data_IF_472305777486
#
_entry.id   IF_472305777486
#
_cell.length_a   1.000
_cell.length_b   1.000
_cell.length_c   1.000
_cell.angle_alpha   90.00
_cell.angle_beta   90.00
_cell.angle_gamma   90.00
#
_symmetry.space_group_name_H-M   'P 1'
#
loop_
_entity.id
_entity.type
_entity.pdbx_description
1 polymer ?
#
# COMPACT_ATOMS: atom_id res chain seq x y z
N UNK A 1 22.76 6.84 -61.64
CA UNK A 1 23.23 6.18 -59.99
C UNK A 1 21.86 6.36 -59.20
N UNK A 2 21.65 5.24 -59.11
CA UNK A 2 20.30 5.06 -58.10
C UNK A 2 20.32 5.71 -56.64
N UNK A 3 19.15 6.03 -56.39
CA UNK A 3 19.11 6.72 -55.22
C UNK A 3 19.04 5.06 -54.25
N UNK A 4 19.74 5.04 -53.16
CA UNK A 4 19.56 3.72 -52.10
C UNK A 4 19.11 4.09 -51.07
N UNK A 5 17.57 3.32 -51.42
CA UNK A 5 16.37 3.55 -50.11
C UNK A 5 16.51 2.46 -48.70
N UNK A 6 17.00 3.78 -47.97
CA UNK A 6 16.83 2.66 -46.36
C UNK A 6 16.33 3.94 -45.47
N UNK A 7 15.15 2.32 -45.56
CA UNK A 7 14.15 2.41 -44.43
C UNK A 7 14.32 2.04 -43.16
N UNK A 8 14.94 3.27 -42.58
CA UNK A 8 14.87 2.67 -41.05
C UNK A 8 13.45 2.01 -40.23
N UNK A 9 13.93 0.65 -40.07
CA UNK A 9 13.04 0.05 -39.18
C UNK A 9 12.80 1.01 -38.16
N UNK A 10 11.66 1.10 -37.38
CA UNK A 10 10.91 0.95 -35.83
C UNK A 10 11.45 0.14 -35.18
N UNK A 11 12.58 0.24 -33.94
CA UNK A 11 12.41 -0.59 -32.97
C UNK A 11 11.45 0.12 -31.89
N UNK A 12 10.64 0.46 -31.75
CA UNK A 12 9.55 0.63 -30.69
C UNK A 12 9.87 -0.30 -29.24
N UNK A 13 11.06 0.76 -28.79
CA UNK A 13 11.21 -0.09 -27.48
C UNK A 13 9.98 0.48 -26.66
N UNK A 14 9.29 -0.95 -26.47
CA UNK A 14 7.83 -0.74 -25.24
C UNK A 14 8.46 -0.82 -24.29
N UNK A 15 8.74 0.20 -23.38
CA UNK A 15 9.48 -0.01 -22.12
C UNK A 15 7.98 -0.45 -21.37
N UNK A 16 8.11 -1.61 -20.70
CA UNK A 16 7.19 -2.74 -20.16
C UNK A 16 7.29 -1.39 -18.63
N UNK A 17 6.68 -0.67 -18.62
CA UNK A 17 6.60 -0.02 -17.37
C UNK A 17 5.92 -1.54 -16.39
N UNK A 18 7.33 -2.22 -16.10
CA UNK A 18 6.96 -2.25 -14.75
C UNK A 18 6.20 -1.42 -13.58
N UNK A 19 4.93 -1.20 -13.41
CA UNK A 19 4.92 -0.71 -12.63
C UNK A 19 5.23 -1.56 -10.99
N UNK A 20 6.26 -1.12 -10.23
CA UNK A 20 6.01 -1.33 -8.79
C UNK A 20 4.84 -1.44 -8.62
N UNK A 21 4.35 -1.99 -8.05
CA UNK A 21 3.21 -2.49 -7.47
C UNK A 21 3.95 -2.08 -5.82
N UNK A 22 3.11 -0.35 -5.53
CA UNK A 22 3.67 -0.11 -4.45
C UNK A 22 3.13 -0.92 -3.12
N UNK A 23 3.52 -0.93 -2.29
CA UNK A 23 2.97 -1.67 -1.08
C UNK A 23 1.70 -0.39 -0.86
N UNK A 24 0.74 -1.17 -0.53
CA UNK A 24 -0.87 -0.33 0.02
C UNK A 24 -1.26 -0.81 0.95
N UNK A 25 -2.27 -0.22 1.30
CA UNK A 25 -2.56 -0.55 3.13
C UNK A 25 -4.64 0.06 3.01
N UNK A 26 -5.16 -1.19 3.09
CA UNK A 26 -6.80 -0.95 3.59
C UNK A 26 -7.29 -1.04 4.40
N UNK A 27 -8.66 -0.56 5.06
CA UNK A 27 -9.08 -1.09 5.80
C UNK A 27 -10.86 -1.46 5.43
N UNK A 28 -11.17 -2.93 6.22
CA UNK A 28 -12.91 -3.12 5.83
C UNK A 28 -13.45 -3.09 6.76
N UNK A 29 -14.71 -2.37 7.06
CA UNK A 29 -15.31 -2.60 8.23
C UNK A 29 -16.91 -2.95 7.65
N UNK A 30 -17.04 -4.14 8.59
CA UNK A 30 -18.24 -5.13 8.63
C UNK A 30 -18.53 -5.45 10.28
N UNK A 31 -20.36 -5.34 10.24
CA UNK A 31 -20.72 -5.39 11.69
C UNK A 31 -20.09 -5.46 12.97
N UNK A 32 -19.43 -3.69 12.92
CA UNK A 32 -18.49 -3.53 14.31
C UNK A 32 -17.50 -4.14 14.25
N UNK A 33 -17.01 -4.60 13.16
CA UNK A 33 -15.91 -4.57 12.77
C UNK A 33 -14.74 -4.26 12.05
N UNK A 34 -13.43 -4.19 12.28
CA UNK A 34 -12.59 -3.63 11.03
C UNK A 34 -11.06 -4.93 10.89
N UNK A 35 -10.90 -4.81 9.38
CA UNK A 35 -10.02 -5.48 8.80
C UNK A 35 -8.93 -4.48 8.41
N UNK A 36 -7.63 -4.50 8.75
CA UNK A 36 -6.53 -3.93 8.57
C UNK A 36 -5.77 -4.71 7.12
N UNK A 37 -5.45 -4.32 6.01
CA UNK A 37 -4.96 -5.07 5.36
C UNK A 37 -3.48 -4.57 4.58
N UNK A 38 -2.75 -5.00 4.13
CA UNK A 38 -1.04 -4.62 3.19
C UNK A 38 -1.11 -5.29 2.33
N UNK A 39 -0.55 -4.92 1.16
CA UNK A 39 -0.06 -5.65 -0.06
C UNK A 39 1.28 -5.18 -0.51
N UNK A 40 2.33 -6.50 -0.56
CA UNK A 40 3.69 -5.52 -1.20
C UNK A 40 3.59 -6.55 -2.55
N UNK A 41 4.39 -5.96 -3.19
CA UNK A 41 5.13 -5.65 -4.35
C UNK A 41 5.14 -6.97 -5.22
N UNK A 42 5.23 -8.21 -5.15
CA UNK A 42 4.75 -9.43 -5.42
C UNK A 42 3.58 -9.96 -5.38
N UNK A 43 2.46 -9.87 -5.20
CA UNK A 43 0.95 -10.32 -4.76
C UNK A 43 1.04 -10.66 -3.32
N UNK A 44 2.00 -10.19 -2.62
CA UNK A 44 2.22 -11.08 -1.39
C UNK A 44 0.91 -9.72 -0.66
N UNK A 45 -0.56 -10.71 0.09
CA UNK A 45 -1.22 -9.43 1.00
C UNK A 45 -1.27 -9.91 2.45
N UNK A 46 -1.54 -9.59 3.62
CA UNK A 46 -1.67 -9.79 4.79
C UNK A 46 -2.93 -8.75 5.17
N UNK A 47 -3.85 -9.67 5.52
CA UNK A 47 -5.16 -9.32 6.37
C UNK A 47 -4.93 -9.37 8.15
N UNK A 48 -4.80 -8.64 8.72
CA UNK A 48 -5.16 -8.65 10.23
C UNK A 48 -6.39 -9.76 10.44
N UNK A 49 -6.57 -10.42 11.68
CA UNK A 49 -8.07 -10.70 11.96
C UNK A 49 -8.61 -9.47 12.01
N UNK A 50 -10.24 -9.86 11.38
CA UNK A 50 -10.98 -8.66 12.12
C UNK A 50 -11.05 -8.38 13.58
N UNK A 51 -10.68 -6.77 13.77
CA UNK A 51 -10.73 -6.25 15.22
C UNK A 51 -11.59 -6.02 15.87
N UNK A 52 -11.55 -5.81 16.72
CA UNK A 52 -13.33 -5.42 17.20
C UNK A 52 -13.75 -3.63 17.13
N UNK A 53 -14.86 -3.67 17.10
CA UNK A 53 -15.15 -1.60 17.06
C UNK A 53 -14.46 -1.17 15.39
N UNK A 54 -14.68 -0.05 15.12
CA UNK A 54 -14.86 0.27 14.22
C UNK A 54 -12.97 1.27 13.48
N UNK A 55 -12.40 1.38 12.68
CA UNK A 55 -11.27 2.00 12.54
C UNK A 55 -10.94 3.41 13.48
N UNK A 56 -11.90 3.74 13.82
CA UNK A 56 -11.98 5.37 14.73
C UNK A 56 -11.64 5.15 16.24
N UNK A 57 -11.40 3.76 16.70
CA UNK A 57 -11.36 3.40 18.21
C UNK A 57 -9.66 3.18 18.23
N UNK A 58 -8.77 3.18 17.04
CA UNK A 58 -7.61 2.37 17.20
C UNK A 58 -6.96 3.93 17.34
N UNK A 59 -7.06 4.80 18.57
CA UNK A 59 -6.33 5.82 18.49
C UNK A 59 -4.99 5.76 18.75
N UNK A 60 -4.58 4.49 19.75
CA UNK A 60 -2.67 4.04 19.74
C UNK A 60 -2.03 3.21 19.01
N UNK A 61 -0.74 3.05 18.78
CA UNK A 61 -0.64 2.32 17.85
C UNK A 61 -0.53 0.79 18.49
N UNK A 62 -1.37 -0.06 17.45
CA UNK A 62 -1.49 -1.21 18.01
C UNK A 62 -0.63 -2.23 16.83
N UNK A 63 0.25 -3.13 17.24
CA UNK A 63 0.43 -4.25 16.43
C UNK A 63 -0.35 -5.10 15.54
N UNK A 64 -0.17 -5.70 14.42
CA UNK A 64 -1.55 -6.01 14.37
C UNK A 64 -0.66 -7.54 13.14
N UNK A 65 1.24 -7.84 13.37
CA UNK A 65 1.58 -8.84 12.78
C UNK A 65 2.77 -8.46 12.45
N UNK A 66 3.82 -9.15 12.20
CA UNK A 66 4.71 -9.38 10.84
C UNK A 66 5.19 -8.04 10.76
N UNK A 67 5.27 -7.21 12.03
CA UNK A 67 6.09 -6.17 11.72
C UNK A 67 5.13 -4.85 11.53
N UNK A 68 3.92 -5.11 10.79
CA UNK A 68 2.79 -4.14 10.54
C UNK A 68 2.38 -3.43 11.96
N UNK A 69 1.96 -2.47 12.01
CA UNK A 69 1.31 -1.28 13.22
C UNK A 69 -0.03 -0.39 12.83
N UNK A 70 -1.06 -0.07 12.95
CA UNK A 70 -2.12 0.70 12.42
C UNK A 70 -1.97 1.76 14.28
N UNK A 71 -2.36 3.10 13.73
CA UNK A 71 -3.17 4.16 14.82
C UNK A 71 -3.99 4.27 14.17
N UNK A 72 -5.39 4.89 14.22
CA UNK A 72 -6.48 5.33 13.21
C UNK A 72 -7.21 6.32 14.50
N UNK A 73 -7.50 7.55 14.40
CA UNK A 73 -8.20 8.26 15.10
C UNK A 73 -9.70 8.55 14.39
N UNK A 74 -10.62 9.23 14.90
CA UNK A 74 -12.30 9.62 14.77
C UNK A 74 -11.79 10.86 13.56
N UNK A 75 -10.82 11.03 13.17
CA UNK A 75 -10.61 12.59 12.59
C UNK A 75 -10.14 12.31 10.90
N UNK A 76 -9.76 10.30 10.87
CA UNK A 76 -9.13 10.44 9.47
C UNK A 76 -7.59 10.39 9.71
N UNK A 77 -7.15 10.85 10.06
CA UNK A 77 -5.79 11.26 10.37
C UNK A 77 -4.89 10.21 11.10
N UNK A 78 -5.31 8.69 10.61
CA UNK A 78 -4.49 7.76 10.93
C UNK A 78 -3.34 7.62 10.45
N UNK A 79 -2.03 6.79 10.93
CA UNK A 79 -1.12 6.36 10.22
C UNK A 79 -0.72 4.81 10.38
N UNK A 80 -1.38 3.86 9.18
CA UNK A 80 -0.61 2.69 8.60
C UNK A 80 0.89 2.88 8.83
N UNK A 81 1.61 1.86 9.56
CA UNK A 81 3.13 1.55 9.61
C UNK A 81 3.41 0.59 8.98
N UNK A 82 4.82 0.31 8.57
CA UNK A 82 5.24 -0.85 7.98
C UNK A 82 6.54 -0.97 8.67
N UNK A 83 7.05 -1.83 9.74
CA UNK A 83 8.58 -1.60 10.27
C UNK A 83 9.12 -3.14 9.19
N UNK A 84 10.02 -3.24 9.09
CA UNK A 84 10.83 -4.86 8.98
C UNK A 84 11.52 -5.00 9.75
N UNK A 85 11.90 -6.61 9.31
CA UNK A 85 12.55 -7.84 9.98
C UNK A 85 13.26 -7.45 11.28
N UNK A 86 13.82 -6.32 10.68
CA UNK A 86 15.02 -6.05 11.76
C UNK A 86 15.00 -4.65 12.70
N UNK A 87 13.36 -4.27 12.83
CA UNK A 87 12.82 -3.64 13.76
C UNK A 87 13.14 -2.39 13.44
N UNK A 88 13.56 -2.33 11.82
CA UNK A 88 13.65 -0.43 11.74
C UNK A 88 12.06 -0.17 10.39
N UNK A 89 11.98 1.08 10.67
CA UNK A 89 10.99 1.71 9.45
C UNK A 89 10.94 1.58 7.96
N UNK A 90 10.17 0.67 7.59
CA UNK A 90 9.71 0.97 6.16
C UNK A 90 8.98 1.73 5.28
N UNK A 91 8.00 2.25 6.10
CA UNK A 91 6.97 3.15 5.17
C UNK A 91 5.78 3.26 6.16
N UNK A 92 5.07 4.57 5.68
CA UNK A 92 3.64 4.77 6.02
C UNK A 92 2.74 5.10 5.31
N UNK A 93 1.41 5.38 5.24
CA UNK A 93 0.24 5.83 4.55
C UNK A 93 -0.79 6.68 5.33
N UNK A 94 -1.52 7.46 5.60
CA UNK A 94 -2.34 8.26 5.88
C UNK A 94 -3.64 7.67 4.83
N UNK A 95 -4.76 6.56 5.36
CA UNK A 95 -5.71 6.46 4.22
C UNK A 95 -6.92 7.76 4.41
N UNK A 96 -7.10 7.44 3.47
CA UNK A 96 -8.11 8.09 2.95
C UNK A 96 -9.67 7.40 2.32
N UNK A 97 -10.62 8.11 2.11
CA UNK A 97 -11.75 7.03 1.28
C UNK A 97 -11.61 7.30 0.41
N UNK A 98 -11.68 6.15 0.05
CA UNK A 98 -11.70 6.07 -1.47
C UNK A 98 -13.66 5.70 -1.93
N UNK A 99 -13.62 6.51 -2.95
CA UNK A 99 -15.29 6.26 -3.25
C UNK A 99 -15.90 5.63 -3.71
N UNK A 100 -14.96 4.91 -4.89
CA UNK A 100 -15.06 3.75 -5.77
C UNK A 100 -15.13 2.79 -5.04
N UNK A 101 -14.28 2.10 -4.02
CA UNK A 101 -13.97 0.90 -3.68
C UNK A 101 -14.38 0.86 -2.57
N UNK A 102 -15.20 1.98 -2.06
CA UNK A 102 -16.04 1.90 -0.53
C UNK A 102 -15.07 1.96 0.33
N UNK A 103 -13.84 1.76 0.49
CA UNK A 103 -12.63 1.73 1.82
C UNK A 103 -12.11 2.84 1.64
N UNK A 104 -11.09 2.66 2.99
CA UNK A 104 -10.31 3.29 3.19
C UNK A 104 -9.02 2.79 2.33
N UNK A 105 -8.00 3.86 2.05
CA UNK A 105 -6.93 3.03 1.09
C UNK A 105 -6.02 4.11 1.00
N UNK A 106 -4.50 3.71 1.02
CA UNK A 106 -3.47 4.32 0.29
C UNK A 106 -2.28 3.78 0.36
N UNK A 107 -1.67 4.22 -0.69
CA UNK A 107 -0.18 3.63 -1.24
C UNK A 107 0.81 4.20 0.16
N UNK A 108 1.56 2.95 0.62
CA UNK A 108 2.84 3.67 1.17
C UNK A 108 3.47 4.44 0.91
N UNK A 109 3.89 4.89 1.58
CA UNK A 109 5.58 6.05 1.44
C UNK A 109 6.49 5.31 1.89
N UNK A 110 7.71 4.83 1.22
CA UNK A 110 8.49 4.31 1.95
C UNK A 110 9.34 5.47 2.34
N UNK A 111 9.42 5.26 3.99
CA UNK A 111 10.68 6.22 4.75
C UNK A 111 11.77 5.80 4.04
N UNK A 112 12.63 4.75 4.06
CA UNK A 112 13.61 4.23 4.20
C UNK A 112 13.94 2.39 3.67
N UNK A 113 14.13 2.72 2.32
CA UNK A 113 14.19 1.70 1.18
C UNK A 113 15.23 0.01 1.70
N UNK A 114 15.65 0.92 2.69
CA UNK A 114 16.68 -0.11 2.80
C UNK A 114 16.66 -0.86 4.54
N UNK A 115 15.10 -0.66 5.10
CA UNK A 115 14.81 -0.91 6.66
C UNK A 115 13.92 -2.02 5.04
#
# INVERSE_FOLDING_TARGET
>A
MRPSSTALLLGGFLATVVSAQGEQFWTNEKNGRVQACFREGNDWYFCTVALAGSWRDYKQKLAVGDGYYIQMNANGNGLANITSDNGCFKGHCMPEYDYDERKRICDVITDSPNC
#
